data_IF_053605074073
#
_entry.id   IF_053605074073
#
_cell.length_a   1.000
_cell.length_b   1.000
_cell.length_c   1.000
_cell.angle_alpha   90.00
_cell.angle_beta   90.00
_cell.angle_gamma   90.00
#
_symmetry.space_group_name_H-M   'P 1'
#
loop_
_entity.id
_entity.type
_entity.pdbx_description
1 polymer ?
#
# COMPACT_ATOMS: atom_id res chain seq x y z
N UNK A 1 -19.49 28.83 -1.55
CA UNK A 1 -18.97 28.30 -0.69
C UNK A 1 -17.84 28.33 -0.18
N UNK A 2 -17.72 29.40 1.55
CA UNK A 2 -16.19 29.47 1.53
C UNK A 2 -16.05 28.34 2.52
N UNK A 3 -14.84 27.79 2.42
CA UNK A 3 -13.89 26.72 3.15
C UNK A 3 -15.11 27.39 5.14
N UNK A 4 -14.84 26.34 6.04
CA UNK A 4 -15.00 26.01 7.29
C UNK A 4 -13.78 25.79 7.92
N UNK A 5 -12.85 26.57 8.32
CA UNK A 5 -12.17 26.47 9.45
C UNK A 5 -12.49 25.16 10.60
N UNK A 6 -11.92 24.40 11.09
CA UNK A 6 -12.47 23.09 12.01
C UNK A 6 -12.53 21.61 11.53
N UNK A 7 -13.16 21.83 10.10
CA UNK A 7 -13.54 20.19 9.64
C UNK A 7 -11.69 19.69 9.48
N UNK A 8 -11.09 19.12 10.85
CA UNK A 8 -10.48 17.98 10.31
C UNK A 8 -10.05 17.43 9.36
N UNK A 9 -10.07 17.47 8.19
CA UNK A 9 -9.57 16.36 7.48
C UNK A 9 -9.10 15.13 7.68
N UNK A 10 -9.34 14.09 8.00
CA UNK A 10 -8.58 12.81 8.21
C UNK A 10 -8.12 11.92 6.77
N UNK A 11 -7.30 12.47 6.09
CA UNK A 11 -7.02 11.39 4.72
C UNK A 11 -6.84 10.64 5.01
N UNK A 12 -5.84 10.42 5.71
CA UNK A 12 -5.50 8.79 6.46
C UNK A 12 -6.75 7.40 6.32
N UNK A 13 -7.89 7.96 7.17
CA UNK A 13 -8.76 7.28 7.10
C UNK A 13 -9.80 7.50 6.03
N UNK A 14 -9.49 8.07 5.37
CA UNK A 14 -10.85 8.27 4.28
C UNK A 14 -9.67 7.15 3.38
N UNK A 15 -8.40 7.18 3.09
CA UNK A 15 -7.73 6.87 2.26
C UNK A 15 -7.94 4.68 2.60
N UNK A 16 -7.58 4.68 4.12
CA UNK A 16 -8.09 3.40 4.61
C UNK A 16 -9.58 3.00 4.11
N UNK A 17 -10.34 3.74 4.26
CA UNK A 17 -12.15 3.26 3.92
C UNK A 17 -12.21 3.23 2.54
N UNK A 18 -11.88 4.11 1.45
CA UNK A 18 -11.30 3.50 0.02
C UNK A 18 -10.35 2.11 0.02
N UNK A 19 -9.59 2.11 0.98
CA UNK A 19 -8.44 0.93 0.74
C UNK A 19 -9.18 -0.33 0.78
N UNK A 20 -10.54 -0.56 1.95
CA UNK A 20 -11.72 -1.39 2.37
C UNK A 20 -12.34 -1.59 1.48
N UNK A 21 -13.20 -0.65 0.89
CA UNK A 21 -14.05 -0.89 -0.22
C UNK A 21 -13.36 -1.09 -1.67
N UNK A 22 -12.34 -0.98 -1.67
CA UNK A 22 -11.50 -1.68 -3.05
C UNK A 22 -11.48 -3.01 -2.56
N UNK A 23 -10.92 -3.28 -1.37
CA UNK A 23 -10.92 -4.84 -1.39
C UNK A 23 -12.15 -5.85 -1.16
N UNK A 24 -13.40 -5.10 -1.05
CA UNK A 24 -14.69 -5.77 -1.59
C UNK A 24 -14.58 -6.09 -2.71
N UNK A 25 -14.18 -5.37 -3.92
CA UNK A 25 -14.39 -5.48 -5.01
C UNK A 25 -13.96 -6.77 -5.55
N UNK A 26 -13.42 -7.63 -4.68
CA UNK A 26 -12.77 -8.87 -4.85
C UNK A 26 -13.85 -9.85 -4.31
N UNK A 27 -14.07 -10.54 -5.65
CA UNK A 27 -14.56 -12.16 -5.44
C UNK A 27 -14.52 -12.45 -4.23
N UNK A 28 -13.07 -13.10 -4.08
CA UNK A 28 -12.95 -13.87 -3.28
C UNK A 28 -12.92 -12.94 -1.66
N UNK A 29 -13.52 -11.79 -1.05
CA UNK A 29 -13.57 -11.23 -0.42
C UNK A 29 -14.94 -11.46 0.53
N UNK A 30 -15.75 -11.76 -0.63
CA UNK A 30 -17.47 -12.47 0.20
C UNK A 30 -17.62 -13.62 0.90
N UNK A 31 -16.92 -14.28 0.39
CA UNK A 31 -17.36 -16.02 1.10
C UNK A 31 -16.22 -15.51 2.64
N UNK A 32 -15.26 -14.97 3.05
CA UNK A 32 -14.86 -14.82 4.05
C UNK A 32 -15.46 -14.54 5.25
N UNK A 33 -15.19 -14.90 6.31
CA UNK A 33 -15.72 -14.38 7.53
C UNK A 33 -15.32 -13.31 8.18
N UNK A 34 -16.58 -12.86 8.97
CA UNK A 34 -16.51 -11.25 9.28
C UNK A 34 -14.59 -11.84 10.37
N UNK A 35 -14.40 -12.50 11.17
CA UNK A 35 -13.02 -12.76 11.63
C UNK A 35 -12.09 -12.44 10.62
N UNK A 36 -12.26 -13.27 9.36
CA UNK A 36 -11.14 -13.43 8.04
C UNK A 36 -11.06 -11.99 7.32
N UNK A 37 -12.30 -11.22 7.07
CA UNK A 37 -12.41 -9.87 6.82
C UNK A 37 -11.54 -9.23 7.43
N UNK A 38 -11.67 -8.96 9.33
CA UNK A 38 -11.00 -8.33 9.99
C UNK A 38 -9.21 -8.47 10.00
N UNK A 39 -9.06 -9.67 10.20
CA UNK A 39 -7.35 -9.82 9.71
C UNK A 39 -7.00 -9.54 8.57
N UNK A 40 -7.54 -9.99 7.32
CA UNK A 40 -7.27 -9.41 5.84
C UNK A 40 -7.03 -7.50 6.14
N UNK A 41 -7.50 -7.17 6.62
CA UNK A 41 -8.24 -5.80 6.06
C UNK A 41 -7.24 -4.75 7.51
N UNK A 42 -7.08 -5.67 8.75
CA UNK A 42 -6.05 -5.12 9.07
C UNK A 42 -4.53 -5.39 9.31
N UNK A 43 -4.16 -6.13 8.04
CA UNK A 43 -2.70 -6.44 7.64
C UNK A 43 -2.85 -5.56 6.43
N UNK A 44 -3.45 -5.93 5.40
CA UNK A 44 -3.12 -5.51 3.57
C UNK A 44 -3.85 -3.50 3.93
N UNK A 45 -5.14 -3.34 4.37
CA UNK A 45 -5.71 -2.03 4.15
C UNK A 45 -4.59 -0.74 4.41
N UNK A 46 -3.86 -0.62 5.27
CA UNK A 46 -2.72 0.21 5.56
C UNK A 46 -2.04 -0.03 4.10
N UNK A 47 -1.59 -0.90 3.49
CA UNK A 47 -0.47 -0.92 2.72
C UNK A 47 -0.79 -0.47 1.51
N UNK A 48 -2.28 -0.99 1.28
CA UNK A 48 -2.83 -0.67 -0.16
C UNK A 48 -2.95 0.53 -0.23
N UNK A 49 -3.42 1.62 1.23
CA UNK A 49 -3.93 3.30 1.38
C UNK A 49 -2.34 3.29 0.90
N UNK A 50 -1.66 2.94 1.53
CA UNK A 50 -0.04 3.85 1.17
C UNK A 50 0.34 4.08 0.07
N UNK A 51 0.94 2.35 -1.15
CA UNK A 51 0.62 2.69 -2.08
C UNK A 51 -0.31 3.63 -2.95
N UNK A 52 -1.49 3.67 -2.66
CA UNK A 52 -2.34 4.35 -3.77
C UNK A 52 -1.95 5.86 -3.44
N UNK A 53 -1.56 6.53 -1.98
CA UNK A 53 -1.09 7.77 -1.92
C UNK A 53 0.07 7.82 -2.13
N UNK A 54 1.35 6.88 -2.66
CA UNK A 54 2.17 7.23 -3.48
C UNK A 54 2.37 7.42 -4.65
N UNK A 55 1.58 6.72 -5.36
CA UNK A 55 1.33 6.46 -6.70
C UNK A 55 0.35 7.77 -7.27
N UNK A 56 -0.28 8.05 -6.25
CA UNK A 56 -0.90 9.14 -6.74
C UNK A 56 -0.22 10.81 -6.50
N UNK A 57 0.61 10.94 -5.88
CA UNK A 57 1.48 11.80 -5.45
C UNK A 57 2.41 11.68 -6.62
N UNK A 58 2.91 10.31 -7.14
CA UNK A 58 3.72 10.09 -8.31
C UNK A 58 3.18 10.51 -9.69
N UNK A 59 1.88 10.61 -9.59
CA UNK A 59 1.33 10.86 -10.56
C UNK A 59 1.21 12.38 -10.68
N UNK A 60 0.87 13.44 -9.40
CA UNK A 60 1.06 14.71 -9.88
C UNK A 60 2.49 15.08 -9.62
N UNK A 61 3.61 14.69 -10.03
CA UNK A 61 4.70 14.98 -10.16
C UNK A 61 5.50 15.52 -8.61
N UNK A 62 4.98 14.85 -7.71
CA UNK A 62 5.60 15.49 -6.25
C UNK A 62 6.30 14.02 -5.89
N UNK A 63 7.42 14.76 -5.25
CA UNK A 63 8.52 13.99 -4.25
C UNK A 63 8.09 13.87 -2.79
N UNK A 64 6.75 14.32 -2.56
CA UNK A 64 6.65 14.16 -1.37
C UNK A 64 4.53 13.60 -1.40
N UNK A 65 4.42 13.08 -0.31
CA UNK A 65 2.95 12.85 0.01
C UNK A 65 2.04 14.07 -0.27
N UNK A 66 1.24 13.92 -1.29
CA UNK A 66 -0.22 15.50 -1.66
C UNK A 66 -1.07 14.62 -1.56
N UNK A 67 -1.93 14.97 -0.81
CA UNK A 67 -3.44 14.84 -0.47
C UNK A 67 -4.27 15.57 -1.77
N UNK A 68 -5.47 14.89 -1.61
CA UNK A 68 -6.41 15.12 -3.15
C UNK A 68 -7.13 16.59 -2.91
N UNK A 69 -6.28 17.45 -1.62
CA UNK A 69 -6.54 18.81 -1.59
C UNK A 69 -5.78 19.49 -2.10
N UNK A 70 -4.62 19.10 -2.45
CA UNK A 70 -2.85 19.19 -2.16
C UNK A 70 -2.57 20.06 -0.93
N UNK A 71 -2.82 19.21 0.23
CA UNK A 71 -2.16 19.44 1.69
C UNK A 71 -1.29 18.68 1.61
N UNK A 72 -0.05 18.70 2.04
CA UNK A 72 0.56 18.15 1.96
C UNK A 72 1.53 18.03 3.17
N UNK A 73 2.18 16.77 4.20
CA UNK A 73 1.96 16.97 5.30
C UNK A 73 3.67 17.88 5.40
N UNK A 74 4.24 17.90 6.43
CA UNK A 74 5.37 18.78 6.51
C UNK A 74 5.88 19.56 5.63
N UNK A 75 4.78 20.30 5.07
CA UNK A 75 4.90 21.30 3.65
C UNK A 75 5.60 20.83 2.46
N UNK A 76 6.04 19.56 2.41
CA UNK A 76 6.47 18.40 1.67
C UNK A 76 7.50 18.45 1.82
N UNK A 77 8.48 18.55 3.16
CA UNK A 77 9.82 18.67 3.37
C UNK A 77 9.77 18.27 5.18
N UNK A 78 10.10 16.61 5.02
CA UNK A 78 10.15 16.02 6.12
C UNK A 78 12.10 16.06 6.40
N UNK A 79 12.17 17.27 7.88
CA UNK A 79 13.42 17.09 8.37
C UNK A 79 14.42 15.43 8.51
N UNK A 80 15.34 15.60 8.06
CA UNK A 80 16.46 14.32 8.11
C UNK A 80 16.64 13.89 9.96
N UNK A 81 16.31 14.16 10.62
CA UNK A 81 15.97 14.11 11.87
C UNK A 81 14.45 13.39 12.39
N UNK A 82 13.80 13.02 11.06
CA UNK A 82 12.47 12.41 11.23
C UNK A 82 12.83 10.96 10.37
N UNK A 83 13.46 10.36 10.31
CA UNK A 83 13.40 9.29 9.17
C UNK A 83 12.17 8.10 8.86
N UNK A 84 11.41 7.91 10.16
CA UNK A 84 10.17 7.38 9.64
C UNK A 84 9.33 8.29 8.98
N UNK A 85 8.96 9.63 9.00
CA UNK A 85 8.30 10.71 8.20
C UNK A 85 8.68 10.18 7.15
N UNK A 86 10.62 10.19 6.82
CA UNK A 86 10.60 10.55 5.73
C UNK A 86 10.41 9.01 4.32
N UNK A 87 11.05 8.18 5.17
CA UNK A 87 10.12 6.80 4.66
C UNK A 87 8.71 6.65 4.49
N UNK A 88 7.58 7.29 5.01
CA UNK A 88 6.78 7.31 5.13
C UNK A 88 6.22 8.42 3.87
N UNK A 89 6.57 9.75 3.73
CA UNK A 89 6.12 10.43 2.55
C UNK A 89 6.95 10.85 1.64
N UNK A 90 8.00 10.03 1.26
CA UNK A 90 8.62 10.41 0.19
C UNK A 90 9.57 8.88 -0.45
N UNK A 91 9.80 7.62 0.82
CA UNK A 91 10.72 6.94 -0.21
C UNK A 91 9.77 6.02 -0.98
N UNK A 92 8.70 5.85 -0.53
CA UNK A 92 7.78 5.01 -1.12
C UNK A 92 7.31 5.79 -2.57
N UNK A 93 7.41 6.91 -2.91
CA UNK A 93 7.24 7.41 -3.93
C UNK A 93 8.39 7.53 -4.73
N UNK A 94 9.29 7.44 -4.36
CA UNK A 94 11.26 7.42 -4.80
C UNK A 94 11.04 6.19 -5.41
N UNK A 95 11.03 5.16 -4.66
CA UNK A 95 10.74 3.34 -5.36
C UNK A 95 9.59 3.62 -6.57
N UNK A 96 8.66 3.98 -6.92
CA UNK A 96 7.52 3.96 -7.56
C UNK A 96 8.45 5.01 -9.02
N UNK A 97 9.26 5.99 -8.66
CA UNK A 97 9.47 6.96 -9.70
C UNK A 97 10.67 5.97 -10.47
N UNK A 98 11.64 5.37 -9.78
CA UNK A 98 12.85 4.58 -10.17
C UNK A 98 12.34 3.53 -11.02
N UNK A 99 11.45 2.58 -10.72
CA UNK A 99 10.72 1.92 -11.34
C UNK A 99 10.04 2.52 -12.68
N UNK A 100 9.75 3.77 -12.63
CA UNK A 100 8.62 3.92 -13.80
C UNK A 100 7.90 3.35 -13.63
N UNK A 101 6.80 3.12 -12.85
CA UNK A 101 5.62 1.94 -12.50
C UNK A 101 4.72 2.84 -13.22
N UNK A 102 4.04 2.00 -14.32
CA UNK A 102 2.68 2.64 -14.65
C UNK A 102 1.43 1.91 -14.44
N UNK A 103 0.46 2.62 -15.09
CA UNK A 103 -0.83 2.34 -14.08
C UNK A 103 -1.62 0.77 -13.96
N UNK A 104 -0.91 0.43 -15.06
CA UNK A 104 -1.30 -1.38 -15.24
C UNK A 104 -0.58 -2.26 -14.03
N UNK A 105 0.92 -1.81 -13.78
CA UNK A 105 1.58 -2.44 -13.18
C UNK A 105 0.81 -2.02 -11.40
N UNK A 106 0.58 -1.00 -11.39
CA UNK A 106 0.55 -0.05 -9.67
C UNK A 106 -0.62 -1.03 -9.64
N UNK A 107 -1.74 -1.31 -10.34
CA UNK A 107 -3.37 -2.09 -9.73
C UNK A 107 -2.97 -3.42 -10.04
N UNK A 108 -2.15 -4.38 -10.54
CA UNK A 108 -1.58 -5.83 -9.96
C UNK A 108 -0.98 -5.19 -9.05
N UNK A 109 0.14 -4.31 -9.11
CA UNK A 109 1.04 -4.44 -7.48
C UNK A 109 -0.11 -4.11 -6.01
N UNK A 110 -1.74 -3.42 -6.23
CA UNK A 110 -2.06 -3.72 -5.37
C UNK A 110 -2.82 -4.82 -4.88
N UNK A 111 -2.96 -5.51 -6.24
CA UNK A 111 -3.86 -7.08 -6.36
C UNK A 111 -3.07 -7.68 -5.51
N UNK A 112 -1.67 -7.81 -5.67
CA UNK A 112 -0.57 -8.58 -4.80
C UNK A 112 -0.70 -8.40 -3.76
N UNK A 113 -1.03 -7.06 -3.06
CA UNK A 113 -0.75 -6.59 -1.69
C UNK A 113 -1.90 -7.36 -0.93
N UNK A 114 -3.03 -7.24 -1.50
CA UNK A 114 -4.50 -8.27 -0.89
C UNK A 114 -4.22 -9.63 -0.76
N UNK A 115 -4.00 -10.15 -1.82
CA UNK A 115 -3.65 -11.42 -1.50
C UNK A 115 -2.54 -11.65 -0.82
N UNK A 116 -2.56 -11.64 0.06
CA UNK A 116 -1.61 -11.81 0.74
C UNK A 116 -2.20 -13.54 1.84
N UNK A 117 -1.11 -14.51 1.61
CA UNK A 117 -1.92 -15.86 2.19
C UNK A 117 -1.01 -15.89 3.07
N UNK A 118 -0.06 -15.34 3.62
CA UNK A 118 0.88 -14.78 4.99
C UNK A 118 0.39 -14.30 6.18
N UNK A 119 -0.71 -14.04 6.24
CA UNK A 119 -1.66 -13.00 7.28
C UNK A 119 -2.06 -14.27 8.63
N UNK A 120 -1.32 -13.61 9.46
CA UNK A 120 -1.98 -14.33 10.72
C UNK A 120 -3.48 -14.20 11.08
N UNK A 121 -4.00 -15.16 11.87
CA UNK A 121 -5.04 -14.77 12.10
C UNK A 121 -6.30 -15.50 10.77
N UNK A 122 -5.87 -15.74 9.85
CA UNK A 122 -6.60 -16.45 9.08
C UNK A 122 -7.19 -18.17 9.57
N UNK A 123 -8.39 -18.18 9.49
CA UNK A 123 -8.96 -19.44 10.48
C UNK A 123 -8.85 -20.53 9.46
N UNK A 124 -9.10 -20.79 8.06
CA UNK A 124 -9.38 -21.80 7.44
C UNK A 124 -8.50 -22.15 6.04
N UNK A 125 -7.39 -23.05 6.23
CA UNK A 125 -6.38 -23.31 5.29
C UNK A 125 -6.87 -23.31 3.77
N UNK A 126 -8.06 -23.11 3.19
CA UNK A 126 -8.98 -23.25 2.07
C UNK A 126 -8.83 -21.68 1.64
N UNK A 127 -9.08 -20.96 2.64
CA UNK A 127 -9.00 -19.24 1.97
C UNK A 127 -7.29 -19.18 1.90
N UNK A 128 -6.56 -19.67 2.21
CA UNK A 128 -5.11 -19.46 2.38
C UNK A 128 -4.79 -19.95 0.86
N UNK A 129 -4.62 -21.30 0.59
CA UNK A 129 -5.16 -21.16 -0.64
C UNK A 129 -6.13 -20.94 -1.91
N UNK A 130 -6.79 -20.50 -1.75
CA UNK A 130 -7.82 -19.87 -2.44
C UNK A 130 -6.89 -18.05 -2.54
N UNK A 131 -6.00 -17.68 -1.24
CA UNK A 131 -5.70 -16.24 -1.58
C UNK A 131 -4.23 -17.03 -2.45
N UNK A 132 -3.32 -17.69 -2.02
CA UNK A 132 -2.42 -18.60 -2.83
C UNK A 132 -3.03 -18.30 -4.29
N UNK A 133 -3.75 -18.87 -4.74
CA UNK A 133 -4.43 -19.39 -6.62
C UNK A 133 -4.42 -17.65 -6.55
N UNK A 134 -5.66 -16.78 -6.20
CA UNK A 134 -5.53 -15.71 -6.36
C UNK A 134 -4.37 -14.57 -6.85
N UNK A 135 -3.27 -14.62 -5.76
CA UNK A 135 -2.06 -14.31 -5.89
C UNK A 135 -0.99 -14.73 -7.11
N UNK A 136 -1.06 -16.19 -7.18
CA UNK A 136 -0.62 -16.70 -8.29
C UNK A 136 -0.98 -15.78 -9.61
N UNK A 137 -2.24 -16.02 -9.90
CA UNK A 137 -2.52 -15.41 -11.27
C UNK A 137 -2.40 -13.72 -11.33
N UNK A 138 -2.45 -12.80 -10.36
CA UNK A 138 -1.67 -11.49 -10.39
C UNK A 138 -0.50 -11.53 -10.73
N UNK A 139 0.21 -12.19 -10.04
CA UNK A 139 1.51 -12.47 -10.11
C UNK A 139 2.13 -12.75 -11.65
N UNK A 140 1.56 -14.02 -12.41
CA UNK A 140 1.55 -14.29 -14.14
C UNK A 140 1.07 -13.04 -14.69
N UNK A 141 -0.19 -12.54 -14.59
CA UNK A 141 -0.09 -11.40 -14.95
C UNK A 141 0.81 -10.28 -15.62
N UNK A 142 0.85 -9.62 -13.96
CA UNK A 142 2.22 -8.81 -13.43
C UNK A 142 3.46 -9.41 -14.38
N UNK A 143 3.78 -10.33 -14.19
CA UNK A 143 5.20 -10.70 -15.03
C UNK A 143 5.12 -10.62 -16.79
N UNK A 144 3.61 -11.17 -16.86
CA UNK A 144 3.21 -11.16 -18.77
C UNK A 144 3.61 -9.63 -19.24
N UNK A 145 3.15 -8.66 -18.57
CA UNK A 145 2.77 -7.46 -18.66
C UNK A 145 3.96 -6.64 -18.60
N UNK A 146 4.78 -6.88 -17.47
CA UNK A 146 6.43 -6.60 -17.27
C UNK A 146 7.00 -7.15 -18.53
N UNK A 147 7.21 -8.07 -18.56
CA UNK A 147 7.68 -8.37 -19.86
C UNK A 147 7.32 -8.02 -21.56
N UNK A 148 6.19 -8.00 -21.51
CA UNK A 148 5.77 -7.34 -22.99
C UNK A 148 6.15 -5.81 -22.93
N UNK A 149 6.02 -4.89 -21.50
CA UNK A 149 6.04 -3.65 -21.76
C UNK A 149 8.05 -2.95 -21.91
N UNK A 150 8.48 -3.58 -21.15
CA UNK A 150 9.86 -3.55 -21.05
C UNK A 150 11.49 -4.67 -21.83
N UNK A 151 10.60 -5.70 -22.05
CA UNK A 151 11.16 -6.96 -22.73
C UNK A 151 12.09 -7.88 -22.22
N UNK A 152 13.04 -8.96 -22.60
CA UNK A 152 12.83 -9.85 -22.14
C UNK A 152 14.37 -9.50 -20.85
N UNK A 153 15.10 -8.70 -21.47
CA UNK A 153 16.47 -8.31 -20.47
C UNK A 153 16.16 -7.87 -19.70
N UNK A 154 14.87 -6.62 -19.84
CA UNK A 154 14.56 -5.84 -18.28
C UNK A 154 13.47 -6.08 -17.99
N UNK A 155 12.69 -7.20 -18.51
CA UNK A 155 11.28 -7.20 -18.02
C UNK A 155 11.72 -8.12 -16.18
N UNK A 156 12.57 -8.98 -16.29
CA UNK A 156 12.06 -9.70 -15.32
C UNK A 156 13.56 -9.01 -14.24
N UNK A 157 14.07 -7.53 -14.31
CA UNK A 157 14.93 -7.33 -13.25
C UNK A 157 13.63 -6.73 -12.59
N UNK A 158 12.71 -5.44 -13.71
CA UNK A 158 11.47 -4.94 -13.24
C UNK A 158 11.23 -5.51 -12.18
N UNK A 159 10.13 -6.64 -12.79
CA UNK A 159 9.32 -7.88 -12.01
C UNK A 159 9.98 -7.58 -10.44
N UNK A 160 11.41 -8.22 -10.47
CA UNK A 160 12.12 -8.58 -8.92
C UNK A 160 11.61 -7.12 -8.16
N UNK A 161 12.01 -6.39 -8.65
CA UNK A 161 12.46 -4.77 -8.01
C UNK A 161 10.62 -4.35 -7.26
N UNK A 162 9.49 -4.36 -8.28
CA UNK A 162 8.64 -4.67 -7.92
C UNK A 162 8.26 -5.53 -6.67
N UNK A 163 8.48 -6.55 -7.31
CA UNK A 163 8.26 -7.72 -5.40
C UNK A 163 9.04 -6.89 -4.54
N UNK A 164 10.21 -6.58 -4.59
CA UNK A 164 10.95 -5.82 -3.78
C UNK A 164 10.30 -4.65 -2.78
N UNK A 165 9.10 -3.46 -4.06
CA UNK A 165 8.37 -2.95 -3.84
C UNK A 165 7.18 -3.19 -2.63
N UNK A 166 6.32 -4.16 -2.86
CA UNK A 166 6.30 -4.95 -2.21
C UNK A 166 6.09 -5.50 -0.62
N UNK A 167 7.51 -6.19 -0.56
CA UNK A 167 8.17 -6.40 0.79
C UNK A 167 8.46 -4.85 1.05
N UNK A 168 9.11 -3.95 0.81
CA UNK A 168 9.33 -2.53 1.57
C UNK A 168 8.03 -2.10 2.14
N UNK A 169 6.98 -2.22 1.48
CA UNK A 169 5.53 -1.43 2.07
C UNK A 169 5.43 -2.54 2.82
N UNK A 170 5.54 -4.07 3.26
CA UNK A 170 5.44 -4.63 4.46
C UNK A 170 6.13 -4.52 5.51
N UNK A 171 7.42 -4.14 5.37
CA UNK A 171 8.36 -3.91 6.71
C UNK A 171 8.42 -2.29 7.32
N UNK A 172 7.67 -1.26 6.35
CA UNK A 172 7.26 0.10 6.56
C UNK A 172 6.23 -0.60 6.99
N UNK A 173 5.17 -1.06 6.86
CA UNK A 173 3.77 -1.21 8.19
C UNK A 173 4.48 -1.63 9.28
N UNK A 174 5.23 -3.11 9.28
CA UNK A 174 5.52 -3.16 10.19
C UNK A 174 6.10 -2.10 11.69
N UNK A 175 7.12 -1.74 11.25
CA UNK A 175 7.52 -0.22 11.72
C UNK A 175 6.89 0.19 12.34
N UNK A 176 5.88 0.64 11.45
CA UNK A 176 5.03 2.24 11.89
C UNK A 176 4.02 1.25 13.07
N UNK A 177 3.29 0.05 12.92
CA UNK A 177 2.72 -0.36 14.18
C UNK A 177 3.65 -0.23 15.11
N UNK A 178 5.19 -0.97 15.07
CA UNK A 178 5.60 -0.79 16.03
C UNK A 178 6.04 0.52 16.84
N UNK A 179 6.31 1.69 15.93
CA UNK A 179 6.46 2.65 16.31
C UNK A 179 5.10 3.18 17.12
N UNK A 180 3.85 3.19 16.63
CA UNK A 180 2.63 3.62 17.14
C UNK A 180 2.48 3.09 18.79
N UNK A 181 2.90 1.56 18.63
CA UNK A 181 2.36 0.76 20.10
C UNK A 181 3.72 1.41 21.07
N UNK A 182 5.09 1.70 20.71
CA UNK A 182 6.04 2.50 21.15
C UNK A 182 5.65 3.64 21.95
N UNK A 183 4.72 4.91 21.12
CA UNK A 183 4.52 6.09 21.32
C UNK A 183 3.42 6.04 22.13
N UNK A 184 2.56 5.08 22.36
CA UNK A 184 1.21 5.10 23.24
C UNK A 184 2.25 4.39 24.76
N UNK A 185 3.33 3.45 24.44
CA UNK A 185 3.84 3.01 25.96
C UNK A 185 4.19 4.45 26.41
N UNK A 186 5.46 5.23 26.10
CA UNK A 186 5.81 6.26 26.58
C UNK A 186 4.80 7.47 26.60
N UNK A 187 3.85 7.75 25.59
CA UNK A 187 2.71 8.51 26.33
C UNK A 187 1.83 8.68 27.70
N UNK A 188 2.11 6.98 28.28
CA UNK A 188 1.53 6.76 29.24
C UNK A 188 2.37 6.91 30.36
N UNK A 189 3.85 7.36 30.43
CA UNK A 189 4.42 8.01 31.11
C UNK A 189 4.82 8.88 31.76
#
# INVERSE_FOLDING_TARGET
>A
KPWRPGAWKCWPLADLLFSIEYMKTFEFFHPLSHQDKLALCRHVAIMCSQLTLAYFSFERKSDATIYHDGFMPFNGFVPAKFPHEREWNHVTIQLIRDLDLDKNEYVLLKALIICNPAIEGLSMSSYKSKLEQEREKYSKSLMSYVMSRRGLLKGPVAFASMMSLVDWLTHLMKRRKNWYVLRKVVAHE
#
